data_IF_958263534578
#
_entry.id   IF_958263534578
#
_cell.length_a   1.000
_cell.length_b   1.000
_cell.length_c   1.000
_cell.angle_alpha   90.00
_cell.angle_beta   90.00
_cell.angle_gamma   90.00
#
_symmetry.space_group_name_H-M   'P 1'
#
loop_
_entity.id
_entity.type
_entity.pdbx_description
1 polymer ?
#
# COMPACT_ATOMS: atom_id res chain seq x y z
N UNK A 1 73.76 47.40 71.64
CA UNK A 1 72.87 48.03 71.80
C UNK A 1 72.01 48.72 71.02
N UNK A 2 71.93 50.06 70.19
CA UNK A 2 71.62 50.50 69.61
C UNK A 2 71.62 49.97 68.28
N UNK A 3 72.89 49.63 67.90
CA UNK A 3 73.09 48.59 66.02
C UNK A 3 72.56 47.09 66.34
N UNK A 4 72.25 47.11 67.74
CA UNK A 4 71.84 45.63 67.39
C UNK A 4 70.17 45.54 67.54
N UNK A 5 69.29 46.62 68.50
CA UNK A 5 67.91 46.95 67.90
C UNK A 5 67.34 47.09 66.61
N UNK A 6 68.48 47.91 65.96
CA UNK A 6 68.23 48.25 64.35
C UNK A 6 68.36 47.40 63.44
N UNK A 7 69.11 46.03 63.85
CA UNK A 7 69.29 44.93 62.97
C UNK A 7 67.92 43.67 63.51
N UNK A 8 67.99 44.04 64.43
CA UNK A 8 66.40 43.25 64.86
C UNK A 8 65.23 43.56 64.21
N UNK A 9 65.23 45.15 64.64
CA UNK A 9 63.75 45.58 63.44
C UNK A 9 64.29 45.75 61.94
N UNK A 10 64.91 45.71 61.42
CA UNK A 10 65.42 45.13 60.09
C UNK A 10 64.83 44.06 59.72
N UNK A 11 65.38 42.52 60.63
CA UNK A 11 65.22 41.68 60.36
C UNK A 11 63.14 41.09 60.80
N UNK A 12 62.81 42.05 61.79
CA UNK A 12 61.23 42.07 61.92
C UNK A 12 60.68 42.31 60.38
N UNK A 13 61.31 43.54 59.91
CA UNK A 13 61.07 44.71 59.18
C UNK A 13 60.84 43.12 57.52
N UNK A 14 61.91 42.38 57.39
CA UNK A 14 62.22 41.48 56.22
C UNK A 14 61.07 40.32 56.45
N UNK A 15 61.02 39.80 57.51
CA UNK A 15 60.47 39.03 57.76
C UNK A 15 58.38 38.99 57.73
N UNK A 16 58.39 40.58 58.05
CA UNK A 16 56.80 40.91 58.02
C UNK A 16 56.62 40.75 56.26
N UNK A 17 57.49 41.40 55.66
CA UNK A 17 57.27 41.44 54.06
C UNK A 17 57.52 40.78 53.29
N UNK A 18 58.45 39.43 54.02
CA UNK A 18 58.49 38.06 53.06
C UNK A 18 56.86 37.11 53.88
N UNK A 19 56.02 37.23 54.71
CA UNK A 19 55.36 36.71 55.57
C UNK A 19 53.82 37.59 54.28
N UNK A 20 54.15 38.48 54.44
CA UNK A 20 52.86 39.65 53.70
C UNK A 20 52.93 39.07 52.23
N UNK A 21 54.05 38.92 51.23
CA UNK A 21 54.14 38.33 50.33
C UNK A 21 53.76 37.02 49.95
N UNK A 22 53.50 35.94 51.12
CA UNK A 22 53.66 34.44 51.04
C UNK A 22 52.14 34.75 50.85
N UNK A 23 51.46 35.44 51.85
CA UNK A 23 49.95 35.61 52.32
C UNK A 23 49.25 35.79 50.86
N UNK A 24 49.90 36.99 50.39
CA UNK A 24 49.34 37.72 48.96
C UNK A 24 49.55 36.27 47.79
N UNK A 25 50.51 35.71 47.73
CA UNK A 25 51.02 34.45 46.71
C UNK A 25 49.76 33.76 47.00
N UNK A 26 49.51 33.15 47.99
CA UNK A 26 48.26 32.35 48.55
C UNK A 26 47.12 32.60 48.69
N UNK A 27 47.06 34.04 48.50
CA UNK A 27 45.54 34.40 48.11
C UNK A 27 44.99 34.49 46.45
N UNK A 28 46.05 35.04 45.89
CA UNK A 28 45.96 34.80 44.85
C UNK A 28 45.94 33.06 43.95
N UNK A 29 46.91 32.63 44.88
CA UNK A 29 46.64 30.73 43.88
C UNK A 29 45.36 30.11 44.90
N UNK A 30 44.91 30.90 45.81
CA UNK A 30 43.50 30.60 45.87
C UNK A 30 42.29 30.95 45.02
N UNK A 31 42.50 32.00 44.58
CA UNK A 31 41.30 33.35 43.59
C UNK A 31 41.61 32.37 42.02
N UNK A 32 42.83 31.89 41.79
CA UNK A 32 42.95 31.19 40.70
C UNK A 32 42.22 30.05 40.56
N UNK A 33 42.48 28.96 41.61
CA UNK A 33 41.74 28.06 42.10
C UNK A 33 40.23 27.49 41.69
N UNK A 34 39.86 28.31 42.75
CA UNK A 34 38.22 29.03 42.56
C UNK A 34 37.90 29.44 41.38
N UNK A 35 38.43 30.14 40.62
CA UNK A 35 37.95 30.42 39.13
C UNK A 35 38.14 29.21 38.48
N UNK A 36 38.77 28.19 38.51
CA UNK A 36 38.92 27.01 37.51
C UNK A 36 38.47 26.05 37.94
N UNK A 37 37.62 26.24 39.51
CA UNK A 37 36.61 25.57 39.78
C UNK A 37 35.42 25.56 39.42
N UNK A 38 35.13 26.98 39.16
CA UNK A 38 33.87 27.83 38.54
C UNK A 38 33.31 27.78 36.95
N UNK A 39 34.89 27.56 36.28
CA UNK A 39 35.00 27.06 34.85
C UNK A 39 34.33 25.85 34.66
N UNK A 40 35.05 25.15 35.24
CA UNK A 40 34.49 23.58 35.21
C UNK A 40 33.10 23.24 35.62
N UNK A 41 32.87 23.60 36.83
CA UNK A 41 31.26 23.81 36.76
C UNK A 41 30.36 24.44 35.92
N UNK A 42 30.90 25.75 35.26
CA UNK A 42 30.53 26.40 33.96
C UNK A 42 29.66 25.17 32.98
N UNK A 43 31.42 24.52 32.87
CA UNK A 43 31.51 23.86 31.11
C UNK A 43 30.25 22.36 32.09
N UNK A 44 30.63 21.77 32.73
CA UNK A 44 29.66 20.64 33.12
C UNK A 44 28.15 20.53 32.91
N UNK A 45 28.12 21.81 33.35
CA UNK A 45 26.54 22.36 33.63
C UNK A 45 25.85 22.45 32.08
N UNK A 46 26.81 22.80 31.25
CA UNK A 46 26.60 23.42 29.68
C UNK A 46 26.62 22.14 28.95
N UNK A 47 27.54 20.94 29.42
CA UNK A 47 27.50 19.44 28.97
C UNK A 47 25.88 19.11 29.53
N UNK A 48 25.71 19.15 30.62
CA UNK A 48 24.43 18.34 31.00
C UNK A 48 23.44 18.47 30.33
N UNK A 49 22.94 20.18 30.14
CA UNK A 49 22.01 21.20 29.35
C UNK A 49 22.12 20.09 27.82
N UNK A 50 23.24 20.20 27.21
CA UNK A 50 23.13 19.99 25.78
C UNK A 50 22.63 18.31 25.37
N UNK A 51 22.38 17.29 26.69
CA UNK A 51 22.40 16.18 26.87
C UNK A 51 21.05 16.32 27.61
N UNK A 52 20.26 16.84 28.07
CA UNK A 52 19.30 16.98 28.27
C UNK A 52 18.30 17.46 26.86
N UNK A 53 19.02 18.15 26.03
CA UNK A 53 18.18 18.54 24.77
C UNK A 53 18.23 17.92 23.65
N UNK A 54 19.22 16.98 23.87
CA UNK A 54 19.54 15.74 22.66
C UNK A 54 18.31 14.61 23.40
N UNK A 55 18.20 14.40 24.52
CA UNK A 55 17.51 13.39 24.99
C UNK A 55 16.07 13.74 24.87
N UNK A 56 15.71 14.82 24.99
CA UNK A 56 14.34 15.62 24.70
C UNK A 56 14.11 15.45 23.25
N UNK A 57 14.94 15.71 22.42
CA UNK A 57 14.78 15.34 21.17
C UNK A 57 14.38 14.60 20.36
N UNK A 58 15.37 13.36 21.28
CA UNK A 58 15.13 11.76 21.15
C UNK A 58 13.93 11.30 21.11
N UNK A 59 12.95 11.92 22.39
CA UNK A 59 11.88 11.77 22.82
C UNK A 59 10.64 12.05 21.90
N UNK A 60 10.59 13.64 21.34
CA UNK A 60 10.27 13.92 20.53
C UNK A 60 10.05 12.65 19.45
N UNK A 61 11.36 12.68 18.68
CA UNK A 61 11.44 11.84 18.01
C UNK A 61 10.61 10.98 17.87
N UNK A 62 10.96 10.10 18.87
CA UNK A 62 10.42 8.73 18.95
C UNK A 62 8.32 8.76 19.27
N UNK A 63 8.10 9.86 20.05
CA UNK A 63 6.84 9.95 19.43
C UNK A 63 6.01 10.04 18.51
N UNK A 64 6.59 11.10 17.24
CA UNK A 64 6.87 11.00 16.08
C UNK A 64 6.49 9.64 15.44
N UNK A 65 7.48 9.22 15.22
CA UNK A 65 7.98 7.49 14.71
C UNK A 65 6.71 6.30 14.64
N UNK A 66 6.25 6.44 16.44
CA UNK A 66 4.94 5.63 17.22
C UNK A 66 4.22 6.35 16.77
N UNK A 67 3.64 7.87 16.32
CA UNK A 67 2.68 8.29 15.38
C UNK A 67 2.56 7.58 13.90
N UNK A 68 3.35 7.87 13.17
CA UNK A 68 3.63 7.38 11.86
C UNK A 68 3.45 5.69 12.26
N UNK A 69 3.87 5.09 12.49
CA UNK A 69 4.04 4.14 12.95
C UNK A 69 2.32 3.15 13.17
N UNK A 70 1.43 4.12 13.86
CA UNK A 70 0.09 3.48 14.07
C UNK A 70 -0.77 4.00 12.99
N UNK A 71 -0.33 5.31 12.64
CA UNK A 71 -1.54 5.46 11.50
C UNK A 71 -1.19 4.60 10.05
N UNK A 72 0.04 3.95 10.12
CA UNK A 72 0.31 3.12 8.65
C UNK A 72 -0.78 1.59 9.36
N UNK A 73 -0.21 1.34 10.57
CA UNK A 73 -1.03 0.54 11.05
C UNK A 73 -2.67 0.22 10.58
N UNK A 74 -2.82 1.53 11.09
CA UNK A 74 -4.99 1.84 10.87
C UNK A 74 -4.88 1.75 9.16
N UNK A 75 -4.14 2.52 8.34
CA UNK A 75 -4.11 2.51 6.39
C UNK A 75 -4.51 1.10 6.11
N UNK A 76 -3.19 0.10 6.85
CA UNK A 76 -3.26 -1.11 6.33
C UNK A 76 -4.42 -2.27 6.82
N UNK A 77 -5.08 -1.66 8.38
CA UNK A 77 -6.52 -2.39 8.49
C UNK A 77 -7.39 -2.09 7.87
N UNK A 78 -7.96 -0.67 7.21
CA UNK A 78 -8.25 -0.23 6.10
C UNK A 78 -8.75 -1.34 5.00
N UNK A 79 -7.69 -1.09 4.37
CA UNK A 79 -7.09 -1.52 2.82
C UNK A 79 -7.36 -2.54 3.01
N UNK A 80 -7.46 -3.63 4.43
CA UNK A 80 -8.08 -5.36 4.15
C UNK A 80 -9.48 -5.23 4.68
N UNK A 81 -9.84 -4.49 5.17
CA UNK A 81 -11.28 -4.01 5.01
C UNK A 81 -12.14 -4.47 3.58
N UNK A 82 -11.29 -3.20 2.99
CA UNK A 82 -12.06 -3.06 1.71
C UNK A 82 -11.50 -4.16 0.83
N UNK A 83 -10.46 -4.71 0.79
CA UNK A 83 -10.11 -6.02 0.47
C UNK A 83 -10.91 -7.60 0.40
N UNK A 84 -11.31 -7.88 1.87
CA UNK A 84 -12.73 -8.11 2.15
C UNK A 84 -14.20 -8.18 1.74
N UNK A 85 -14.22 -6.45 1.52
CA UNK A 85 -15.64 -6.61 0.99
C UNK A 85 -15.37 -6.47 -0.22
N UNK A 86 -14.74 -6.14 -1.49
CA UNK A 86 -14.42 -6.36 -2.82
C UNK A 86 -14.69 -8.06 -3.00
N UNK A 87 -13.95 -8.32 -2.45
CA UNK A 87 -13.68 -10.07 -2.08
C UNK A 87 -15.74 -10.95 -1.91
N UNK A 88 -16.30 -10.22 -1.18
CA UNK A 88 -17.98 -10.35 -1.00
C UNK A 88 -18.52 -10.12 -2.04
N UNK A 89 -18.26 -9.26 -2.92
CA UNK A 89 -19.10 -7.87 -3.65
C UNK A 89 -18.79 -9.24 -5.32
N UNK A 90 -17.22 -9.20 -5.78
CA UNK A 90 -16.89 -10.20 -6.66
C UNK A 90 -17.80 -11.53 -6.37
N UNK A 91 -18.08 -12.28 -5.41
CA UNK A 91 -18.52 -13.34 -5.06
C UNK A 91 -19.84 -13.18 -5.73
N UNK A 92 -20.66 -12.39 -5.14
CA UNK A 92 -22.07 -11.79 -5.31
C UNK A 92 -22.42 -11.77 -6.56
N UNK A 93 -21.71 -10.97 -6.98
CA UNK A 93 -21.44 -10.92 -9.10
C UNK A 93 -21.52 -12.04 -9.54
N UNK A 94 -20.44 -12.58 -9.29
CA UNK A 94 -20.04 -14.20 -9.92
C UNK A 94 -21.34 -15.16 -9.97
N UNK A 95 -22.15 -14.99 -8.65
CA UNK A 95 -23.47 -15.65 -8.61
C UNK A 95 -24.58 -15.19 -9.11
N UNK A 96 -25.10 -13.87 -9.07
CA UNK A 96 -25.56 -13.07 -10.22
C UNK A 96 -25.31 -13.88 -11.68
N UNK A 97 -24.40 -14.05 -11.65
CA UNK A 97 -24.34 -13.89 -13.75
C UNK A 97 -23.97 -15.57 -13.80
N UNK A 98 -23.97 -16.64 -12.65
CA UNK A 98 -24.48 -17.99 -12.70
C UNK A 98 -26.13 -18.05 -12.91
N UNK A 99 -26.91 -17.43 -12.53
CA UNK A 99 -27.93 -17.57 -12.38
C UNK A 99 -28.93 -16.92 -13.60
N UNK A 100 -28.44 -15.82 -13.93
CA UNK A 100 -28.50 -15.03 -15.44
C UNK A 100 -28.34 -16.34 -16.91
N UNK A 101 -26.97 -16.99 -16.67
CA UNK A 101 -26.86 -18.30 -17.34
C UNK A 101 -27.73 -18.84 -17.59
N UNK A 102 -27.90 -19.82 -15.97
CA UNK A 102 -29.22 -20.69 -16.19
C UNK A 102 -30.78 -20.43 -16.73
N UNK A 103 -30.79 -18.93 -16.45
CA UNK A 103 -31.95 -18.39 -17.16
C UNK A 103 -31.69 -18.37 -18.39
N UNK A 104 -30.77 -17.85 -19.28
CA UNK A 104 -30.64 -17.79 -20.28
C UNK A 104 -30.61 -19.53 -21.34
N UNK A 105 -30.22 -20.43 -20.50
CA UNK A 105 -29.95 -22.00 -20.59
C UNK A 105 -31.74 -22.60 -21.15
N UNK A 106 -32.11 -21.67 -20.18
CA UNK A 106 -33.88 -22.49 -19.75
C UNK A 106 -34.68 -21.43 -20.82
N UNK A 107 -34.60 -20.19 -21.16
CA UNK A 107 -34.93 -19.44 -22.47
C UNK A 107 -35.01 -19.80 -23.93
N UNK A 108 -33.42 -20.27 -23.93
CA UNK A 108 -33.27 -21.08 -25.26
C UNK A 108 -33.67 -22.32 -25.31
N UNK A 109 -33.89 -23.11 -24.60
CA UNK A 109 -34.62 -24.58 -24.66
C UNK A 109 -36.19 -24.51 -25.03
N UNK A 110 -36.88 -23.53 -24.32
CA UNK A 110 -38.50 -22.65 -24.39
C UNK A 110 -38.31 -22.18 -25.78
N UNK A 111 -37.26 -21.59 -26.52
CA UNK A 111 -37.39 -20.65 -27.77
C UNK A 111 -37.18 -22.04 -28.53
N UNK A 112 -36.44 -22.84 -28.57
CA UNK A 112 -36.16 -24.15 -29.43
C UNK A 112 -37.16 -24.62 -29.30
N UNK A 113 -38.24 -25.33 -28.55
CA UNK A 113 -39.27 -25.99 -28.37
C UNK A 113 -40.38 -25.25 -29.26
N UNK A 114 -40.95 -24.18 -28.67
CA UNK A 114 -41.74 -22.84 -29.16
C UNK A 114 -41.56 -23.06 -31.09
N UNK A 115 -40.29 -23.44 -31.25
CA UNK A 115 -40.21 -23.06 -32.89
C UNK A 115 -40.42 -24.37 -33.37
N UNK A 116 -40.16 -25.77 -33.06
CA UNK A 116 -40.50 -27.11 -33.19
C UNK A 116 -41.72 -27.13 -33.23
N UNK A 117 -42.22 -26.66 -32.54
CA UNK A 117 -44.02 -26.90 -32.21
C UNK A 117 -44.60 -25.67 -33.47
N UNK A 118 -43.97 -24.67 -33.82
CA UNK A 118 -44.63 -23.94 -34.59
C UNK A 118 -44.38 -24.43 -36.16
N UNK A 119 -42.82 -25.11 -36.42
CA UNK A 119 -43.24 -26.05 -37.55
C UNK A 119 -43.61 -26.87 -37.98
N UNK A 120 -43.99 -27.79 -36.57
CA UNK A 120 -45.17 -28.96 -36.69
C UNK A 120 -46.40 -28.38 -36.88
N UNK A 121 -47.20 -27.37 -36.28
CA UNK A 121 -48.20 -26.62 -36.92
C UNK A 121 -48.27 -26.07 -38.11
N UNK A 122 -47.08 -25.22 -38.69
CA UNK A 122 -47.12 -25.24 -40.25
C UNK A 122 -46.97 -26.50 -41.38
N UNK A 123 -46.57 -27.30 -40.87
CA UNK A 123 -47.05 -28.37 -41.89
C UNK A 123 -48.48 -29.32 -41.59
N UNK A 124 -49.09 -29.35 -40.86
CA UNK A 124 -50.33 -29.67 -40.20
C UNK A 124 -51.10 -28.65 -40.87
N UNK A 125 -50.94 -26.96 -40.88
CA UNK A 125 -51.72 -26.39 -41.66
C UNK A 125 -51.66 -26.18 -43.22
N UNK A 126 -50.22 -26.70 -43.79
CA UNK A 126 -50.38 -27.29 -44.99
C UNK A 126 -51.60 -28.58 -45.69
N UNK A 127 -50.92 -29.51 -44.48
CA UNK A 127 -51.75 -30.69 -44.81
C UNK A 127 -53.22 -30.37 -44.89
N UNK A 128 -53.86 -29.65 -43.80
CA UNK A 128 -55.26 -29.28 -44.05
C UNK A 128 -55.67 -28.31 -45.02
N UNK A 129 -55.04 -27.71 -45.65
CA UNK A 129 -55.15 -26.88 -47.04
C UNK A 129 -54.94 -27.41 -48.33
N UNK A 130 -53.87 -28.86 -47.80
CA UNK A 130 -54.40 -29.57 -49.50
C UNK A 130 -55.45 -30.59 -49.58
N UNK A 131 -55.70 -31.30 -48.12
CA UNK A 131 -57.46 -31.83 -48.25
C UNK A 131 -58.53 -30.86 -48.19
N UNK A 132 -57.96 -29.28 -48.05
CA UNK A 132 -59.52 -28.86 -48.36
C UNK A 132 -59.31 -28.49 -50.48
N UNK A 133 -58.48 -28.11 -50.74
CA UNK A 133 -58.11 -28.12 -51.88
C UNK A 133 -58.52 -29.80 -52.91
N UNK A 134 -58.11 -30.58 -52.49
CA UNK A 134 -58.82 -32.33 -52.79
C UNK A 134 -59.84 -32.06 -52.56
N UNK A 135 -60.56 -31.68 -51.61
CA UNK A 135 -62.58 -31.67 -51.41
C UNK A 135 -62.69 -30.62 -52.30
N UNK A 136 -62.35 -29.68 -52.42
CA UNK A 136 -63.07 -28.37 -53.82
C UNK A 136 -63.23 -29.19 -54.77
N UNK A 137 -61.59 -30.18 -55.13
CA UNK A 137 -61.48 -30.56 -56.85
C UNK A 137 -62.55 -31.94 -56.52
N UNK A 138 -62.55 -32.69 -55.72
CA UNK A 138 -63.70 -33.64 -55.53
C UNK A 138 -64.84 -33.19 -55.27
N UNK A 139 -65.25 -31.70 -54.88
CA UNK A 139 -66.90 -31.39 -55.42
C UNK A 139 -66.91 -30.58 -56.78
N UNK A 140 -65.89 -30.17 -57.20
CA UNK A 140 -65.65 -30.16 -58.68
C UNK A 140 -66.04 -31.31 -59.46
N UNK A 141 -65.51 -31.71 -59.54
CA UNK A 141 -65.98 -33.19 -60.34
C UNK A 141 -67.36 -33.81 -59.64
N UNK A 142 -68.10 -33.75 -58.21
CA UNK A 142 -69.43 -34.46 -58.12
C UNK A 142 -70.40 -33.56 -58.57
N UNK A 143 -70.00 -32.11 -58.51
CA UNK A 143 -70.74 -30.85 -59.01
C UNK A 143 -71.98 -30.99 -60.32
N UNK A 144 -71.59 -32.04 -60.78
CA UNK A 144 -72.39 -32.65 -62.57
C UNK A 144 -73.41 -33.15 -61.99
N UNK A 145 -73.83 -33.56 -60.59
CA UNK A 145 -74.98 -34.71 -59.40
C UNK A 145 -75.21 -34.19 -58.73
N UNK A 146 -76.13 -33.39 -58.30
CA UNK A 146 -76.83 -32.87 -56.87
C UNK A 146 -76.33 -32.20 -55.29
N UNK A 147 -77.32 -31.19 -55.48
CA UNK A 147 -77.25 -29.96 -54.18
C UNK A 147 -77.34 -31.30 -52.82
N UNK A 148 -76.06 -31.19 -51.90
CA UNK A 148 -75.63 -31.46 -50.60
C UNK A 148 -74.91 -30.24 -49.83
N UNK A 149 -75.29 -29.92 -48.40
CA UNK A 149 -74.66 -28.96 -47.65
C UNK A 149 -73.39 -29.23 -47.55
N UNK A 150 -72.55 -28.60 -47.17
CA UNK A 150 -70.69 -28.80 -47.26
C UNK A 150 -70.50 -29.61 -46.56
N UNK A 151 -69.12 -31.11 -46.45
CA UNK A 151 -68.53 -31.03 -45.29
C UNK A 151 -67.31 -30.90 -44.99
N UNK A 152 -67.43 -29.44 -45.07
CA UNK A 152 -66.21 -28.73 -45.48
C UNK A 152 -65.91 -27.70 -44.29
N UNK A 153 -67.10 -27.45 -43.12
CA UNK A 153 -66.57 -26.69 -41.79
C UNK A 153 -66.23 -26.98 -40.80
N UNK A 154 -65.81 -28.68 -40.98
CA UNK A 154 -64.72 -29.07 -39.94
C UNK A 154 -63.11 -28.98 -40.34
N UNK A 155 -63.26 -28.77 -41.10
CA UNK A 155 -62.00 -28.59 -41.58
C UNK A 155 -62.08 -26.93 -42.07
N UNK A 156 -62.19 -26.38 -41.83
CA UNK A 156 -62.14 -24.79 -41.49
C UNK A 156 -62.24 -24.29 -40.48
N UNK A 157 -62.72 -24.77 -39.62
CA UNK A 157 -62.70 -25.21 -37.92
C UNK A 157 -61.27 -25.12 -37.43
N UNK A 158 -60.89 -26.02 -37.91
CA UNK A 158 -59.31 -27.09 -37.34
C UNK A 158 -58.33 -25.92 -37.72
N UNK A 159 -58.33 -25.38 -39.35
CA UNK A 159 -57.95 -24.50 -39.81
C UNK A 159 -57.57 -23.06 -39.33
N UNK A 160 -58.59 -22.50 -38.73
CA UNK A 160 -58.64 -21.76 -38.15
C UNK A 160 -58.07 -22.06 -36.67
N UNK A 161 -58.60 -22.99 -35.93
CA UNK A 161 -57.72 -23.39 -34.38
C UNK A 161 -56.15 -23.65 -34.44
N UNK A 162 -55.68 -23.61 -35.74
CA UNK A 162 -54.43 -23.97 -36.26
C UNK A 162 -53.90 -22.54 -36.36
N UNK A 163 -54.21 -21.49 -37.35
CA UNK A 163 -54.03 -20.01 -36.93
C UNK A 163 -53.84 -19.20 -35.41
N UNK A 164 -55.13 -19.83 -34.90
CA UNK A 164 -55.07 -19.30 -33.79
C UNK A 164 -53.97 -19.60 -32.78
N UNK A 165 -53.81 -21.02 -32.65
CA UNK A 165 -52.51 -21.50 -31.76
C UNK A 165 -51.15 -21.31 -32.12
N UNK A 166 -51.10 -21.06 -33.49
CA UNK A 166 -49.52 -20.43 -34.42
C UNK A 166 -49.40 -19.15 -34.17
N UNK A 167 -50.57 -18.18 -33.67
CA UNK A 167 -50.18 -16.72 -33.40
C UNK A 167 -50.06 -16.89 -32.03
N UNK A 168 -50.71 -18.02 -30.76
CA UNK A 168 -50.19 -17.69 -29.64
C UNK A 168 -48.81 -17.74 -29.20
N UNK A 169 -48.32 -18.77 -29.87
CA UNK A 169 -46.89 -19.42 -29.96
C UNK A 169 -46.21 -18.75 -30.66
N UNK A 170 -46.42 -17.51 -31.25
CA UNK A 170 -45.40 -16.51 -32.19
C UNK A 170 -45.61 -15.38 -30.15
N UNK A 171 -46.48 -14.85 -30.36
CA UNK A 171 -46.79 -14.43 -29.09
C UNK A 171 -45.73 -14.79 -27.82
N UNK A 172 -45.89 -15.99 -27.66
CA UNK A 172 -44.98 -16.59 -26.36
C UNK A 172 -43.21 -16.59 -27.15
N UNK A 173 -43.20 -16.76 -28.26
CA UNK A 173 -41.53 -17.02 -28.30
C UNK A 173 -41.42 -15.63 -28.64
N UNK A 174 -42.06 -14.46 -29.01
CA UNK A 174 -41.84 -13.16 -28.84
C UNK A 174 -41.44 -12.48 -27.67
N UNK A 175 -42.10 -13.03 -26.76
CA UNK A 175 -42.38 -12.66 -25.13
C UNK A 175 -40.48 -13.70 -24.36
N UNK A 176 -40.34 -15.06 -25.08
CA UNK A 176 -39.11 -15.30 -24.36
C UNK A 176 -37.75 -15.21 -25.34
N UNK A 177 -38.10 -14.18 -26.61
CA UNK A 177 -36.82 -13.11 -27.38
C UNK A 177 -36.43 -11.91 -26.49
N UNK A 178 -38.13 -11.78 -26.15
CA UNK A 178 -37.62 -9.66 -24.83
C UNK A 178 -36.92 -10.50 -23.90
N UNK A 179 -36.91 -11.12 -23.09
CA UNK A 179 -36.75 -11.89 -21.98
C UNK A 179 -35.05 -12.18 -22.64
N UNK A 180 -34.70 -13.16 -23.58
CA UNK A 180 -33.78 -13.90 -23.67
C UNK A 180 -33.04 -12.09 -24.02
N UNK A 181 -32.99 -10.83 -24.17
CA UNK A 181 -32.26 -9.72 -24.85
C UNK A 181 -32.05 -9.16 -23.49
N UNK A 182 -33.15 -8.86 -22.60
CA UNK A 182 -33.32 -8.36 -21.50
C UNK A 182 -31.63 -9.11 -20.61
N UNK A 183 -32.08 -10.27 -20.48
CA UNK A 183 -30.94 -10.97 -19.60
C UNK A 183 -29.47 -11.09 -20.11
N UNK A 184 -29.14 -11.02 -22.06
CA UNK A 184 -28.32 -10.26 -22.14
C UNK A 184 -27.52 -9.07 -21.97
N UNK A 185 -28.18 -8.17 -21.18
CA UNK A 185 -27.86 -6.67 -21.27
C UNK A 185 -27.57 -6.97 -19.78
N UNK A 186 -28.48 -7.68 -18.98
CA UNK A 186 -28.23 -7.97 -17.32
C UNK A 186 -26.84 -8.64 -17.39
N UNK A 187 -26.46 -9.88 -18.34
CA UNK A 187 -25.25 -10.20 -18.17
C UNK A 187 -23.96 -9.50 -18.38
N UNK A 188 -23.99 -8.40 -19.57
CA UNK A 188 -22.94 -7.55 -19.63
C UNK A 188 -22.72 -6.22 -18.64
N UNK A 189 -24.13 -6.00 -18.44
CA UNK A 189 -23.60 -4.90 -16.97
C UNK A 189 -22.84 -5.88 -15.65
N UNK A 190 -23.26 -7.13 -15.51
CA UNK A 190 -22.37 -7.87 -14.63
C UNK A 190 -20.81 -8.33 -14.76
N UNK A 191 -20.73 -8.29 -16.46
CA UNK A 191 -19.78 -8.63 -16.62
C UNK A 191 -18.58 -7.49 -16.14
N UNK A 192 -19.27 -6.22 -16.62
CA UNK A 192 -18.48 -4.96 -16.70
C UNK A 192 -17.82 -4.70 -14.72
N UNK A 193 -19.44 -5.33 -14.05
CA UNK A 193 -19.19 -4.97 -12.64
C UNK A 193 -18.07 -5.68 -12.05
N UNK A 194 -17.73 -7.15 -12.36
CA UNK A 194 -16.91 -8.09 -12.16
C UNK A 194 -15.41 -7.60 -12.75
N UNK A 195 -15.41 -7.09 -13.62
CA UNK A 195 -14.48 -6.59 -14.50
C UNK A 195 -13.67 -5.60 -13.52
N UNK A 196 -14.10 -4.31 -12.98
CA UNK A 196 -14.06 -3.13 -12.08
C UNK A 196 -13.95 -3.86 -10.72
N UNK A 197 -14.42 -4.92 -10.16
CA UNK A 197 -14.00 -5.19 -9.13
C UNK A 197 -12.85 -5.93 -8.84
N UNK A 198 -12.57 -6.70 -9.96
CA UNK A 198 -11.41 -7.61 -10.04
C UNK A 198 -10.27 -6.56 -10.60
N UNK A 199 -10.09 -5.87 -11.04
CA UNK A 199 -9.10 -5.15 -11.43
C UNK A 199 -9.02 -3.96 -9.97
N UNK A 200 -9.99 -3.60 -9.04
CA UNK A 200 -9.41 -2.66 -7.76
C UNK A 200 -9.35 -3.57 -7.04
N UNK A 201 -9.54 -5.29 -6.81
CA UNK A 201 -9.14 -6.21 -6.09
C UNK A 201 -7.25 -6.30 -6.18
N UNK A 202 -6.96 -6.39 -7.47
CA UNK A 202 -5.65 -6.51 -7.86
C UNK A 202 -4.76 -5.66 -7.70
N UNK A 203 -5.46 -4.15 -8.07
CA UNK A 203 -4.41 -2.48 -7.20
C UNK A 203 -4.53 -3.19 -6.16
N UNK A 204 -5.42 -2.89 -5.32
CA UNK A 204 -4.96 -3.04 -3.49
C UNK A 204 -4.68 -4.27 -3.12
N UNK A 205 -4.58 -5.31 -3.89
CA UNK A 205 -3.43 -6.40 -3.55
C UNK A 205 -2.01 -6.09 -3.84
N UNK A 206 -1.79 -5.36 -4.76
CA UNK A 206 -0.65 -4.98 -5.49
C UNK A 206 0.00 -3.99 -4.42
N UNK A 207 -1.01 -3.00 -3.47
CA UNK A 207 -0.78 -2.16 -2.65
C UNK A 207 0.17 -2.80 -1.71
N UNK A 208 -1.41 -3.41 -1.16
CA UNK A 208 -0.54 -4.43 -0.05
C UNK A 208 0.84 -5.23 0.07
N UNK A 209 0.98 -5.92 -0.78
CA UNK A 209 2.54 -6.63 -1.21
C UNK A 209 3.27 -5.21 -1.32
N UNK A 210 3.19 -4.22 -1.94
CA UNK A 210 4.32 -3.39 -1.91
C UNK A 210 5.03 -2.83 0.00
N UNK A 211 3.85 -1.95 0.40
CA UNK A 211 3.70 -1.61 1.74
C UNK A 211 4.38 -3.17 2.73
N UNK A 212 3.69 -4.35 2.55
CA UNK A 212 4.62 -5.09 3.24
C UNK A 212 5.76 -5.12 3.30
N UNK A 213 6.26 -5.50 1.95
CA UNK A 213 8.04 -5.39 1.35
C UNK A 213 8.44 -4.08 2.01
N UNK A 214 8.37 -3.13 1.49
CA UNK A 214 8.24 -1.78 2.46
C UNK A 214 9.13 -1.90 3.90
N UNK A 215 7.83 -1.89 4.74
CA UNK A 215 7.73 -2.69 6.20
C UNK A 215 8.98 -3.54 6.32
N UNK A 216 8.72 -4.18 5.36
CA UNK A 216 9.86 -6.45 5.93
C UNK A 216 11.41 -5.05 5.90
N UNK A 217 11.56 -4.49 4.94
CA UNK A 217 12.99 -4.22 4.39
C UNK A 217 13.16 -2.83 5.77
N UNK A 218 12.43 -2.05 5.78
CA UNK A 218 12.77 -1.24 7.28
C UNK A 218 12.88 -1.73 8.41
N UNK A 219 12.38 -2.89 8.61
CA UNK A 219 12.48 -3.51 9.70
C UNK A 219 13.97 -4.32 9.93
N UNK A 220 14.50 -4.53 9.00
CA UNK A 220 15.55 -5.24 8.95
C UNK A 220 16.91 -4.03 9.20
N UNK A 221 16.81 -3.22 8.02
CA UNK A 221 17.49 -1.87 8.33
C UNK A 221 17.73 -1.12 9.92
N UNK A 222 16.68 -1.32 10.51
CA UNK A 222 16.18 -1.14 11.91
C UNK A 222 17.19 -2.13 12.47
N UNK A 223 17.04 -3.36 12.30
CA UNK A 223 17.79 -4.53 13.16
C UNK A 223 19.16 -4.62 12.82
N UNK A 224 19.61 -4.15 11.72
CA UNK A 224 21.26 -3.80 11.07
C UNK A 224 21.36 -2.76 12.19
N UNK A 225 20.69 -1.37 12.43
CA UNK A 225 21.41 -0.31 13.45
C UNK A 225 21.29 -0.65 14.62
N UNK A 226 20.19 -1.75 15.05
CA UNK A 226 19.84 -2.00 16.58
C UNK A 226 21.86 -2.73 16.80
N UNK A 227 21.92 -3.59 15.82
CA UNK A 227 22.97 -4.42 16.52
C UNK A 227 24.32 -3.67 16.14
N UNK A 228 24.44 -2.40 15.51
CA UNK A 228 25.88 -1.79 15.22
C UNK A 228 25.58 -1.24 16.61
N UNK A 229 24.86 -0.28 17.17
CA UNK A 229 24.62 0.44 18.41
C UNK A 229 24.59 -0.30 19.17
N UNK A 230 24.79 -1.98 19.32
CA UNK A 230 24.81 -2.30 20.33
C UNK A 230 25.95 -3.00 20.71
N UNK A 231 26.42 -2.94 19.69
CA UNK A 231 28.39 -3.31 19.14
C UNK A 231 29.03 -2.43 19.74
N UNK A 232 28.75 -0.95 19.38
CA UNK A 232 28.94 0.15 19.83
C UNK A 232 29.03 0.55 21.26
N UNK A 233 27.88 0.53 21.98
CA UNK A 233 27.61 0.24 23.42
C UNK A 233 28.19 -0.30 24.28
N UNK A 234 28.45 -2.02 23.49
CA UNK A 234 29.38 -2.81 24.22
C UNK A 234 30.93 -2.13 24.37
N UNK A 235 31.55 -1.63 23.38
CA UNK A 235 32.55 -1.68 23.16
C UNK A 235 32.86 -0.15 23.76
N UNK A 236 31.98 0.98 23.91
CA UNK A 236 32.25 2.07 24.72
C UNK A 236 32.09 1.65 26.84
N UNK A 237 31.91 0.47 26.84
CA UNK A 237 31.36 -0.20 28.01
C UNK A 237 32.76 -0.73 28.47
N UNK A 238 33.50 -1.49 27.78
CA UNK A 238 34.89 -1.77 27.60
C UNK A 238 36.04 -0.78 28.18
N UNK A 239 36.25 0.03 27.27
CA UNK A 239 36.57 1.70 27.41
C UNK A 239 36.57 1.51 28.63
N UNK A 240 35.12 2.37 29.16
CA UNK A 240 34.97 3.09 30.30
C UNK A 240 35.56 1.94 31.25
N UNK A 241 35.52 0.38 31.19
CA UNK A 241 35.90 -0.41 32.53
C UNK A 241 37.31 -0.27 32.34
N UNK A 242 38.15 -0.68 31.38
CA UNK A 242 39.37 -0.30 31.16
C UNK A 242 39.99 0.93 31.48
N UNK A 243 39.16 2.35 31.29
CA UNK A 243 39.45 3.67 31.96
C UNK A 243 39.79 3.52 33.45
N UNK A 244 38.74 3.11 34.15
CA UNK A 244 38.35 2.91 35.78
C UNK A 244 39.45 1.70 36.03
N UNK A 245 39.86 0.68 35.38
CA UNK A 245 40.81 -0.09 35.89
C UNK A 245 42.53 0.33 36.10
N UNK A 246 42.67 1.38 34.69
CA UNK A 246 44.01 1.76 34.65
C UNK A 246 44.00 2.79 35.85
N UNK A 247 42.97 3.92 35.90
CA UNK A 247 42.87 4.62 37.71
C UNK A 247 42.88 4.33 39.00
N UNK A 248 42.17 2.81 39.18
CA UNK A 248 42.75 2.27 40.46
C UNK A 248 43.67 1.65 40.39
N UNK A 249 44.68 1.12 38.64
CA UNK A 249 46.02 1.00 39.05
C UNK A 249 46.99 2.05 39.08
N UNK A 250 46.79 3.22 39.09
CA UNK A 250 47.96 4.27 39.04
C UNK A 250 47.68 4.62 40.51
N UNK A 251 46.56 4.76 40.55
CA UNK A 251 46.10 5.11 42.30
C UNK A 251 46.19 3.83 43.49
N UNK A 252 46.63 2.85 42.76
CA UNK A 252 47.39 1.83 44.04
C UNK A 252 48.78 2.34 44.32
N UNK A 253 49.23 2.41 45.82
CA UNK A 253 50.74 2.07 46.21
C UNK A 253 51.27 1.37 46.51
N UNK A 254 50.79 -0.20 45.88
CA UNK A 254 52.19 -1.34 45.98
C UNK A 254 51.78 -1.47 44.06
N UNK A 255 52.75 -1.61 43.50
CA UNK A 255 53.27 -1.82 41.97
C UNK A 255 53.65 -3.25 42.02
N UNK A 256 52.99 -4.00 41.37
CA UNK A 256 53.39 -5.44 41.06
C UNK A 256 53.84 -5.60 39.37
N UNK A 257 54.77 -6.47 38.78
CA UNK A 257 54.67 -6.86 37.74
C UNK A 257 53.66 -6.67 37.11
N UNK A 258 52.21 -7.54 37.66
CA UNK A 258 51.38 -8.48 36.52
C UNK A 258 50.22 -6.84 36.71
N UNK A 259 50.17 -5.83 37.49
CA UNK A 259 49.39 -4.57 37.73
C UNK A 259 49.98 -3.49 36.48
N UNK A 260 51.13 -3.58 35.94
CA UNK A 260 51.91 -2.79 35.11
C UNK A 260 51.31 -3.37 33.84
N UNK A 261 51.77 -5.01 33.83
CA UNK A 261 51.06 -5.80 32.43
C UNK A 261 49.50 -5.33 32.32
N UNK A 262 48.67 -5.13 33.43
CA UNK A 262 47.34 -5.18 33.25
C UNK A 262 47.18 -3.50 32.29
N UNK A 263 47.53 -2.48 33.19
CA UNK A 263 47.97 -1.02 32.96
C UNK A 263 47.78 -1.02 31.70
N UNK A 264 49.15 -1.57 30.97
CA UNK A 264 50.04 -1.67 29.38
C UNK A 264 48.62 -1.82 28.79
N UNK A 265 47.94 -3.31 28.68
CA UNK A 265 47.11 -3.83 28.36
C UNK A 265 45.69 -2.57 28.33
N UNK A 266 45.47 -1.90 29.05
CA UNK A 266 44.15 -1.10 29.53
C UNK A 266 44.70 0.24 28.53
N UNK A 267 46.00 0.76 28.53
CA UNK A 267 46.56 1.46 27.66
C UNK A 267 46.09 1.34 26.24
N UNK A 268 46.83 0.13 25.93
CA UNK A 268 46.74 -0.51 24.50
C UNK A 268 45.18 -0.71 23.96
N UNK A 269 44.51 -1.11 25.06
CA UNK A 269 42.87 -1.04 24.03
C UNK A 269 42.51 0.14 24.45
N UNK A 270 42.70 1.41 24.84
CA UNK A 270 41.97 2.87 25.04
C UNK A 270 42.56 3.00 23.50
N UNK A 271 43.93 2.88 23.49
CA UNK A 271 44.41 3.88 21.93
C UNK A 271 44.08 3.05 21.08
N UNK A 272 43.76 2.07 20.96
CA UNK A 272 42.99 1.27 19.68
C UNK A 272 41.41 2.17 19.76
N UNK A 273 40.73 2.06 21.12
CA UNK A 273 39.43 2.59 20.69
C UNK A 273 39.39 3.76 20.35
N UNK A 274 40.42 4.72 20.66
CA UNK A 274 40.36 6.51 20.60
C UNK A 274 40.64 6.52 19.11
N UNK A 275 41.81 5.47 18.25
CA UNK A 275 42.29 6.02 17.02
C UNK A 275 40.71 5.05 15.86
N UNK A 276 40.08 4.69 16.87
CA UNK A 276 38.97 4.75 15.69
C UNK A 276 37.74 5.11 16.13
N UNK A 277 37.65 5.74 16.79
CA UNK A 277 36.66 6.91 17.14
C UNK A 277 37.46 8.07 16.11
N UNK A 278 38.29 8.50 15.81
CA UNK A 278 39.13 9.71 15.08
C UNK A 278 38.85 8.80 13.84
N UNK A 279 39.04 8.06 13.08
CA UNK A 279 38.41 7.03 12.12
C UNK A 279 36.94 7.07 11.45
N UNK A 280 36.31 6.94 12.43
CA UNK A 280 35.11 7.20 12.06
C UNK A 280 34.90 8.78 12.12
N UNK A 281 34.86 9.42 13.20
CA UNK A 281 34.84 10.98 13.00
C UNK A 281 35.26 11.82 11.31
N UNK A 282 36.50 11.19 10.70
CA UNK A 282 37.11 11.41 9.98
C UNK A 282 36.38 11.22 8.83
N UNK A 283 35.79 10.12 8.74
CA UNK A 283 34.49 9.15 7.91
C UNK A 283 33.40 10.10 7.66
N UNK A 284 32.76 10.42 9.06
CA UNK A 284 31.62 11.11 9.09
C UNK A 284 32.09 12.81 8.90
N UNK A 285 32.65 13.26 8.57
CA UNK A 285 33.59 14.48 8.33
C UNK A 285 33.48 14.80 6.62
N UNK A 286 33.68 13.60 6.05
CA UNK A 286 34.06 13.02 4.73
C UNK A 286 32.79 12.90 3.92
N UNK A 287 31.14 12.72 4.75
CA UNK A 287 30.22 12.62 4.30
C UNK A 287 29.19 13.37 3.10
N UNK A 288 29.73 14.21 3.40
CA UNK A 288 28.94 15.11 2.90
C UNK A 288 29.61 15.22 1.67
N UNK A 289 30.85 14.93 0.91
CA UNK A 289 31.59 15.08 0.06
C UNK A 289 31.53 13.44 -0.89
N UNK A 290 31.24 12.57 0.14
CA UNK A 290 31.10 11.38 -0.01
C UNK A 290 29.71 11.02 -1.18
N UNK A 291 28.84 11.57 -0.43
CA UNK A 291 27.46 11.71 -0.38
C UNK A 291 27.24 12.66 -2.04
N UNK A 292 28.01 13.80 -1.92
CA UNK A 292 27.78 15.19 -3.65
C UNK A 292 28.47 13.85 -4.72
N UNK A 293 29.25 13.16 -4.14
CA UNK A 293 30.26 12.13 -5.31
C UNK A 293 29.30 11.24 -6.02
N UNK A 294 28.58 10.54 -4.77
CA UNK A 294 27.94 9.40 -5.76
C UNK A 294 26.81 9.69 -6.21
N UNK A 295 26.16 10.99 -5.86
CA UNK A 295 25.07 11.73 -6.86
C UNK A 295 25.33 12.11 -8.11
N UNK A 296 26.70 13.15 -8.27
CA UNK A 296 27.56 13.09 -9.35
C UNK A 296 28.03 12.18 -10.27
N UNK A 297 28.43 10.94 -9.74
CA UNK A 297 28.89 9.37 -10.64
C UNK A 297 27.20 9.40 -10.97
N UNK A 298 25.71 9.18 -10.00
CA UNK A 298 24.87 8.76 -10.87
C UNK A 298 23.95 9.51 -12.01
N UNK A 299 24.33 11.02 -11.80
CA UNK A 299 24.29 12.10 -12.91
C UNK A 299 25.33 11.97 -13.89
N UNK A 300 26.51 11.64 -13.80
CA UNK A 300 27.17 11.38 -14.74
C UNK A 300 27.56 10.23 -15.80
N UNK A 301 26.58 9.17 -14.77
CA UNK A 301 26.09 7.99 -15.45
C UNK A 301 24.93 7.85 -16.26
N UNK A 302 24.37 8.63 -16.11
CA UNK A 302 22.29 8.89 -16.61
C UNK A 302 22.93 9.60 -17.76
N UNK A 303 23.76 10.72 -17.67
CA UNK A 303 24.08 11.38 -19.12
C UNK A 303 25.31 10.29 -20.22
N UNK A 304 25.83 9.84 -19.87
CA UNK A 304 26.52 8.70 -20.47
C UNK A 304 25.56 7.72 -21.30
N UNK A 305 24.82 7.53 -20.81
CA UNK A 305 23.66 6.27 -21.01
C UNK A 305 22.46 7.05 -22.10
N UNK A 306 22.24 8.24 -21.40
CA UNK A 306 21.35 9.25 -22.52
C UNK A 306 22.43 9.59 -23.70
N UNK A 307 23.54 9.79 -23.79
CA UNK A 307 24.66 9.72 -24.61
C UNK A 307 24.69 8.98 -25.67
N UNK A 308 24.78 7.25 -25.21
CA UNK A 308 25.28 6.35 -26.00
C UNK A 308 23.51 5.62 -26.64
N UNK A 309 22.53 6.26 -25.95
CA UNK A 309 21.17 5.95 -26.39
C UNK A 309 20.79 6.88 -27.67
N UNK A 310 21.87 8.85 -27.85
CA UNK A 310 21.82 9.62 -28.87
C UNK A 310 22.63 8.70 -29.95
N UNK A 311 23.80 7.93 -29.90
CA UNK A 311 24.61 7.40 -30.88
C UNK A 311 23.64 5.99 -31.24
N UNK A 312 22.98 5.45 -30.72
CA UNK A 312 22.34 4.55 -30.94
C UNK A 312 21.16 4.47 -32.32
N UNK A 313 20.53 5.87 -31.47
CA UNK A 313 19.76 6.44 -32.02
C UNK A 313 19.77 7.10 -33.59
N UNK A 314 20.77 7.55 -33.63
CA UNK A 314 21.68 8.32 -35.12
C UNK A 314 22.22 6.46 -35.72
N UNK A 315 21.97 5.54 -35.19
CA UNK A 315 22.76 4.10 -35.98
C UNK A 315 21.39 3.59 -36.58
N UNK A 316 20.12 4.24 -35.62
CA UNK A 316 18.90 3.02 -35.71
C UNK A 316 17.63 3.99 -36.14
N UNK A 317 17.95 5.64 -37.02
CA UNK A 317 17.10 6.05 -37.68
C UNK A 317 16.49 5.56 -39.25
N UNK A 318 16.23 3.99 -38.66
CA UNK A 318 15.62 3.37 -40.09
C UNK A 318 14.07 2.58 -39.58
N UNK A 319 13.86 2.39 -38.11
CA UNK A 319 12.43 1.82 -37.73
C UNK A 319 12.14 2.39 -36.07
N UNK A 320 11.05 3.44 -36.91
CA UNK A 320 9.81 3.57 -35.88
C UNK A 320 9.51 4.04 -34.58
N UNK A 321 8.69 4.44 -34.69
CA UNK A 321 8.05 5.38 -33.38
C UNK A 321 7.55 4.66 -32.11
N UNK A 322 7.59 5.03 -30.81
CA UNK A 322 7.11 5.06 -30.03
C UNK A 322 7.97 5.31 -28.43
N UNK A 323 6.19 6.78 -27.79
CA UNK A 323 6.34 7.27 -26.86
C UNK A 323 7.15 7.04 -25.37
N UNK A 324 7.81 7.63 -25.18
CA UNK A 324 8.74 7.42 -23.43
C UNK A 324 7.87 8.03 -22.39
N UNK A 325 7.16 7.26 -21.34
CA UNK A 325 6.53 7.26 -20.03
C UNK A 325 7.88 8.30 -19.26
N UNK A 326 7.17 8.74 -18.49
CA UNK A 326 7.84 10.07 -17.65
C UNK A 326 7.37 9.32 -16.43
N UNK A 327 8.62 8.81 -15.20
CA UNK A 327 8.86 8.33 -14.04
C UNK A 327 9.93 8.91 -13.14
N UNK A 328 9.95 9.50 -12.00
CA UNK A 328 10.63 9.57 -10.92
C UNK A 328 11.04 11.26 -10.87
N UNK A 329 10.82 11.71 -9.70
CA UNK A 329 11.32 12.47 -8.90
C UNK A 329 10.47 12.98 -7.93
N UNK A 330 10.51 12.61 -6.43
CA UNK A 330 9.78 13.39 -5.63
C UNK A 330 10.14 12.79 -4.10
N UNK A 331 11.28 13.64 -3.49
CA UNK A 331 11.50 13.11 -2.05
C UNK A 331 10.94 14.07 -1.18
N UNK A 332 9.43 14.71 -1.12
CA UNK A 332 8.88 15.28 -0.35
C UNK A 332 7.41 14.79 -0.83
N UNK A 333 6.87 13.47 -0.74
CA UNK A 333 5.83 12.97 -0.99
C UNK A 333 5.16 12.33 0.08
N UNK A 334 5.71 12.28 0.42
CA UNK A 334 5.05 10.72 1.77
C UNK A 334 4.07 11.40 2.32
N UNK A 335 3.69 12.74 2.73
CA UNK A 335 2.52 12.95 3.79
C UNK A 335 1.10 13.13 2.62
N UNK A 336 1.61 13.16 1.29
CA UNK A 336 0.69 13.74 0.29
C UNK A 336 0.41 12.29 -0.13
N UNK A 337 1.16 10.81 0.00
CA UNK A 337 0.87 9.51 -0.51
C UNK A 337 -0.46 9.25 0.56
N UNK A 338 0.02 8.92 1.58
CA UNK A 338 -1.10 8.71 2.76
C UNK A 338 -2.38 9.04 2.45
N UNK A 339 -3.01 10.64 2.65
CA UNK A 339 -4.18 11.17 1.81
C UNK A 339 -4.40 10.80 0.86
N UNK A 340 -3.70 10.47 0.00
CA UNK A 340 -3.49 9.83 -1.62
C UNK A 340 -4.38 8.98 -2.13
N UNK A 341 -3.10 8.16 -0.86
CA UNK A 341 -3.95 6.57 -0.80
C UNK A 341 -5.75 6.56 -0.01
N UNK A 342 -5.79 7.63 1.38
CA UNK A 342 -6.65 7.64 1.53
C UNK A 342 -7.82 8.27 0.85
N UNK A 343 -7.90 9.27 0.21
CA UNK A 343 -8.28 9.67 -1.19
C UNK A 343 -8.59 8.78 -2.15
N UNK A 344 -7.98 7.33 -2.51
CA UNK A 344 -7.86 6.83 -2.99
C UNK A 344 -9.24 5.47 -3.19
N UNK A 345 -9.01 5.50 -1.45
CA UNK A 345 -9.83 4.43 -0.82
C UNK A 345 -11.19 5.16 -0.61
N UNK A 346 -11.27 5.90 -0.76
CA UNK A 346 -12.98 6.61 -0.10
C UNK A 346 -13.40 7.25 -1.76
N UNK A 347 -12.65 7.33 -2.77
CA UNK A 347 -12.74 7.17 -4.18
C UNK A 347 -13.65 5.92 -4.65
N UNK A 348 -12.61 5.06 -4.26
CA UNK A 348 -12.59 3.59 -4.00
C UNK A 348 -14.73 2.66 -3.60
N UNK A 349 -14.49 3.49 -2.48
CA UNK A 349 -15.70 3.42 -1.66
C UNK A 349 -16.93 4.15 -1.71
N UNK A 350 -16.66 5.14 -3.05
CA UNK A 350 -17.77 6.52 -3.16
C UNK A 350 -18.94 5.45 -4.23
N UNK A 351 -18.79 4.66 -4.71
CA UNK A 351 -20.20 4.09 -5.82
C UNK A 351 -21.01 3.35 -5.21
N UNK A 352 -21.29 3.98 -4.05
CA UNK A 352 -22.71 3.69 -3.40
C UNK A 352 -23.97 4.69 -3.85
N UNK A 353 -23.61 5.56 -4.88
CA UNK A 353 -24.78 6.05 -5.93
C UNK A 353 -25.20 5.64 -7.02
N UNK A 354 -24.06 4.79 -7.75
CA UNK A 354 -23.96 3.87 -8.94
C UNK A 354 -24.81 2.66 -8.00
N UNK A 355 -24.77 2.05 -7.26
CA UNK A 355 -25.34 0.96 -6.51
C UNK A 355 -26.31 1.46 -6.34
N UNK A 356 -26.85 2.43 -5.81
CA UNK A 356 -28.56 3.08 -5.42
C UNK A 356 -28.94 2.97 -6.72
N UNK A 357 -28.42 3.80 -7.73
CA UNK A 357 -28.98 3.75 -9.39
C UNK A 357 -29.47 2.45 -9.72
N UNK A 358 -28.84 1.69 -9.72
CA UNK A 358 -28.62 0.30 -10.34
C UNK A 358 -29.23 -0.63 -9.48
N UNK A 359 -29.55 -0.41 -7.82
CA UNK A 359 -30.69 -1.12 -7.05
C UNK A 359 -32.09 -0.39 -7.39
N UNK A 360 -32.14 0.55 -7.65
CA UNK A 360 -33.49 1.57 -8.31
C UNK A 360 -34.22 1.37 -9.55
N UNK A 361 -32.76 0.67 -10.81
CA UNK A 361 -33.40 0.31 -11.65
C UNK A 361 -34.05 -1.12 -12.03
N UNK A 362 -33.27 -1.99 -10.92
CA UNK A 362 -33.83 -3.40 -10.62
C UNK A 362 -35.20 -3.80 -9.66
N UNK A 363 -35.49 -2.41 -8.76
CA UNK A 363 -36.31 -2.48 -8.31
C UNK A 363 -38.00 -1.97 -8.94
N UNK A 364 -37.26 -1.37 -9.73
CA UNK A 364 -38.93 -0.34 -10.56
C UNK A 364 -39.56 -0.93 -11.84
N UNK A 365 -39.00 -2.29 -12.30
CA UNK A 365 -39.40 -2.82 -13.05
C UNK A 365 -40.46 -3.95 -12.39
N UNK A 366 -41.81 -3.83 -11.78
CA UNK A 366 -42.42 -4.85 -11.40
C UNK A 366 -42.52 -5.79 -12.09
N UNK A 367 -42.41 -7.17 -11.98
CA UNK A 367 -42.58 -7.93 -13.12
C UNK A 367 -44.35 -8.45 -12.50
N UNK A 368 -45.11 -9.12 -13.72
CA UNK A 368 -46.23 -9.55 -13.22
C UNK A 368 -46.92 -10.33 -12.82
N UNK A 369 -47.74 -10.01 -11.69
CA UNK A 369 -47.88 -11.19 -10.76
C UNK A 369 -48.05 -12.84 -11.43
N UNK A 370 -47.66 -13.47 -10.05
CA UNK A 370 -48.01 -15.08 -10.69
C UNK A 370 -49.53 -15.05 -10.48
N UNK A 371 -50.55 -15.17 -11.23
CA UNK A 371 -51.31 -15.59 -11.16
C UNK A 371 -51.27 -17.11 -11.07
N UNK A 372 -51.75 -18.09 -9.82
CA UNK A 372 -51.95 -19.12 -9.60
C UNK A 372 -53.19 -19.16 -9.65
N UNK A 373 -53.48 -20.32 -10.79
CA UNK A 373 -55.19 -20.63 -10.43
C UNK A 373 -55.58 -21.70 -9.13
N UNK A 374 -56.52 -21.10 -8.32
CA UNK A 374 -56.68 -21.81 -7.36
C UNK A 374 -57.98 -22.99 -8.26
N UNK A 375 -57.54 -24.24 -8.25
CA UNK A 375 -58.35 -25.19 -9.01
C UNK A 375 -59.25 -25.55 -7.51
N UNK A 376 -60.48 -25.48 -7.65
CA UNK A 376 -61.65 -26.17 -6.94
C UNK A 376 -61.47 -27.68 -7.09
N UNK A 377 -62.20 -28.26 -5.82
CA UNK A 377 -62.65 -29.36 -5.75
C UNK A 377 -63.72 -29.47 -4.81
#
# INVERSE_FOLDING_TARGET
MLQESGKVTWKNAQLGEAMIKSLEAQGLQLAKEKQEYLDKLMEETEELCLQREQREELERLNQVLEAEKQQFEEVVQELKVEQEQIKRELELTARCLKGVEQEKKELRHLTESLQQTLEELSIEKKKTLEMLEENENQLQTLASQSEQPPPDEGLHSNLRQIEEKMQQLLEEKLLAEKRMKENEERSRALEEEREFYSSQSQALQNSLQELTAQKQQAEQELKAEVKVRMDLERRLREAEAALRSLEQGLNSKVRNKEKEERMRADVSHLKRFFEECIRNAELEAKMPVIMKNSVYIHKAATRRIKSCRFHRRRSSTTWNDMKPSQSFMTSQLEANNIEELKEVAKRLSRDQRFRESIYHIMVTQPGPASALPKGGK
#
